data_IF_600037335997
#
_entry.id   IF_600037335997
#
_cell.length_a   1.000
_cell.length_b   1.000
_cell.length_c   1.000
_cell.angle_alpha   90.00
_cell.angle_beta   90.00
_cell.angle_gamma   90.00
#
_symmetry.space_group_name_H-M   'P 1'
#
loop_
_entity.id
_entity.type
_entity.pdbx_description
1 polymer ?
#
# COMPACT_ATOMS: atom_id res chain seq x y z
N UNK A 1 -46.06 -7.66 -2.24
CA UNK A 1 -44.55 -7.63 -2.07
C UNK A 1 -43.72 -6.28 -1.78
N UNK A 2 -43.54 -6.64 -0.31
CA UNK A 2 -42.70 -5.29 -0.18
C UNK A 2 -41.32 -5.82 -0.61
N UNK A 3 -40.40 -4.56 -1.49
CA UNK A 3 -39.55 -4.09 -1.66
C UNK A 3 -38.36 -4.44 -0.15
N UNK A 4 -37.64 -5.63 -0.12
CA UNK A 4 -36.52 -5.20 1.14
C UNK A 4 -35.77 -4.40 0.51
N UNK A 5 -35.61 -3.03 1.36
CA UNK A 5 -34.91 -2.04 1.51
C UNK A 5 -33.43 -3.13 1.79
N UNK A 6 -32.84 -2.84 0.59
CA UNK A 6 -31.29 -3.43 0.91
C UNK A 6 -30.45 -2.03 1.93
N UNK A 7 -30.37 -2.32 3.14
CA UNK A 7 -29.95 -2.03 4.16
C UNK A 7 -28.26 -1.65 3.52
N UNK A 8 -28.43 0.09 3.11
CA UNK A 8 -27.10 0.46 3.15
C UNK A 8 -26.45 0.67 4.59
N UNK A 9 -25.88 -0.58 4.77
CA UNK A 9 -25.07 -0.61 5.92
C UNK A 9 -24.25 0.51 6.00
N UNK A 10 -23.86 1.78 6.26
CA UNK A 10 -23.16 2.64 6.68
C UNK A 10 -21.98 2.38 7.04
N UNK A 11 -20.78 2.02 6.48
CA UNK A 11 -19.47 1.85 6.99
C UNK A 11 -19.03 2.89 7.95
N UNK A 12 -19.19 3.46 9.20
CA UNK A 12 -19.16 4.66 9.45
C UNK A 12 -17.87 4.66 10.50
N UNK A 13 -16.75 5.31 10.49
CA UNK A 13 -15.71 5.38 11.09
C UNK A 13 -15.75 5.67 11.96
N UNK A 14 -15.37 4.75 13.55
CA UNK A 14 -15.87 5.19 14.99
C UNK A 14 -14.43 4.94 15.51
N UNK A 15 -14.13 5.72 17.10
CA UNK A 15 -12.86 5.48 17.45
C UNK A 15 -13.08 3.94 18.17
N UNK A 16 -12.04 3.58 18.48
CA UNK A 16 -11.26 2.33 19.08
C UNK A 16 -10.35 2.20 19.79
N UNK A 17 -10.09 0.91 20.20
CA UNK A 17 -8.65 0.55 20.56
C UNK A 17 -8.58 -1.01 19.59
N UNK A 18 -7.34 -1.41 19.45
CA UNK A 18 -6.40 -1.89 18.87
C UNK A 18 -5.30 -2.11 19.53
N UNK A 19 -4.71 -3.76 19.86
CA UNK A 19 -3.72 -3.86 20.76
C UNK A 19 -3.50 -2.83 21.69
N UNK A 20 -3.70 -2.56 22.17
CA UNK A 20 -3.80 -1.33 23.28
C UNK A 20 -3.61 -0.23 22.95
N UNK A 21 -3.45 0.24 21.35
CA UNK A 21 -3.76 1.96 20.71
C UNK A 21 -4.70 2.24 20.57
N UNK A 22 -5.24 3.46 20.35
CA UNK A 22 -6.08 4.09 20.15
C UNK A 22 -6.17 3.99 18.58
N UNK A 23 -7.44 3.81 17.79
CA UNK A 23 -7.49 3.78 16.48
C UNK A 23 -9.05 3.91 16.18
N UNK A 24 -9.54 4.04 14.56
CA UNK A 24 -11.06 4.18 14.46
C UNK A 24 -10.44 2.98 13.32
N UNK A 25 -12.23 2.52 13.57
CA UNK A 25 -12.36 0.92 12.53
C UNK A 25 -13.73 1.42 11.97
N UNK A 26 -13.44 0.66 10.83
CA UNK A 26 -14.83 0.98 9.62
C UNK A 26 -15.20 -0.26 9.57
N UNK A 27 -16.13 -0.84 9.41
CA UNK A 27 -16.65 -1.86 9.04
C UNK A 27 -17.41 -2.06 7.46
N UNK A 28 -17.22 -3.25 6.60
CA UNK A 28 -18.19 -3.13 5.68
C UNK A 28 -18.13 -4.78 5.50
N UNK A 29 -19.56 -5.50 5.46
CA UNK A 29 -19.64 -7.22 5.57
C UNK A 29 -18.46 -7.19 6.49
N UNK A 30 -17.72 -8.70 6.66
CA UNK A 30 -17.10 -9.60 7.16
C UNK A 30 -15.99 -8.62 7.49
N UNK A 31 -15.27 -7.49 7.25
CA UNK A 31 -13.96 -7.03 7.11
C UNK A 31 -14.29 -5.72 7.58
N UNK A 32 -12.80 -5.21 8.94
CA UNK A 32 -12.59 -4.31 9.32
C UNK A 32 -11.77 -3.66 9.19
N UNK A 33 -11.78 -2.64 8.32
CA UNK A 33 -10.03 -1.69 8.55
C UNK A 33 -9.98 -0.93 9.96
N UNK A 34 -8.98 -0.89 10.17
CA UNK A 34 -8.35 -0.45 11.36
C UNK A 34 -7.38 0.90 11.30
N UNK A 35 -7.43 1.77 11.64
CA UNK A 35 -6.68 2.97 11.11
C UNK A 35 -5.92 3.20 12.46
N UNK A 36 -4.69 3.50 12.37
CA UNK A 36 -3.84 4.04 13.70
C UNK A 36 -3.88 6.18 13.04
N UNK A 37 -4.47 6.85 14.17
CA UNK A 37 -4.35 8.30 14.22
C UNK A 37 -2.71 8.35 14.15
N UNK A 38 -2.26 7.50 15.32
CA UNK A 38 -0.66 7.75 14.98
C UNK A 38 -0.02 7.23 13.44
N UNK A 39 0.11 8.26 12.82
CA UNK A 39 0.93 8.12 11.75
C UNK A 39 -0.29 8.24 10.63
N UNK A 40 -1.46 8.34 10.85
CA UNK A 40 -2.68 8.05 9.67
C UNK A 40 -2.97 7.54 9.13
N UNK A 41 -2.30 5.83 9.43
CA UNK A 41 -2.68 4.65 8.68
C UNK A 41 -3.26 3.41 8.53
N UNK A 42 -3.61 2.94 7.65
CA UNK A 42 -4.15 1.79 8.11
C UNK A 42 -2.73 0.58 8.61
N UNK A 43 -3.51 -0.05 9.96
CA UNK A 43 -2.45 -0.97 10.73
C UNK A 43 -3.02 -2.42 11.00
N UNK A 44 -4.43 -2.67 10.05
CA UNK A 44 -5.00 -3.58 9.99
C UNK A 44 -6.12 -3.66 9.20
N UNK A 45 -6.32 -5.31 8.30
CA UNK A 45 -7.73 -5.25 7.92
C UNK A 45 -7.84 -6.61 8.56
N UNK A 46 -8.96 -6.67 9.22
CA UNK A 46 -9.33 -7.59 10.09
C UNK A 46 -10.42 -8.62 9.54
N UNK A 47 -10.72 -10.03 9.12
CA UNK A 47 -12.10 -10.93 9.19
C UNK A 47 -12.52 -10.53 10.47
N UNK A 48 -14.09 -10.12 10.73
CA UNK A 48 -14.35 -10.09 11.74
C UNK A 48 -14.72 -11.40 12.63
N UNK A 49 -15.12 -13.05 11.48
CA UNK A 49 -15.17 -14.03 13.01
C UNK A 49 -13.86 -15.18 13.37
N UNK A 50 -12.98 -14.34 12.75
CA UNK A 50 -11.50 -15.07 13.09
C UNK A 50 -10.47 -14.38 13.36
N UNK A 51 -10.99 -12.79 13.73
CA UNK A 51 -9.91 -11.65 13.99
C UNK A 51 -8.44 -11.53 13.48
N UNK A 52 -8.54 -12.31 12.32
CA UNK A 52 -7.17 -12.41 11.16
C UNK A 52 -6.79 -11.03 10.72
N UNK A 53 -5.87 -10.75 11.14
CA UNK A 53 -5.06 -9.85 9.92
C UNK A 53 -4.59 -9.96 8.66
N UNK A 54 -5.14 -9.48 7.66
CA UNK A 54 -4.29 -9.81 6.09
C UNK A 54 -3.21 -8.74 6.14
N UNK A 55 -3.09 -8.00 6.83
CA UNK A 55 -2.14 -7.26 6.98
C UNK A 55 -0.52 -7.69 7.78
N UNK A 56 0.35 -7.80 7.89
CA UNK A 56 1.48 -8.02 8.72
C UNK A 56 1.32 -6.97 9.47
N UNK A 57 1.51 -6.94 10.65
CA UNK A 57 1.90 -5.81 11.80
C UNK A 57 2.78 -6.44 12.91
N UNK A 58 3.97 -5.40 13.01
CA UNK A 58 4.55 -5.68 13.76
C UNK A 58 4.50 -4.60 15.36
N UNK A 59 4.02 -4.62 16.47
CA UNK A 59 3.56 -2.96 17.26
C UNK A 59 4.95 -3.19 17.86
N UNK A 60 5.76 -4.05 18.18
CA UNK A 60 7.15 -4.01 19.35
C UNK A 60 8.48 -3.56 18.49
N UNK A 61 8.12 -3.88 17.21
CA UNK A 61 9.89 -3.62 16.60
C UNK A 61 10.63 -2.19 16.76
N UNK A 62 10.75 -1.77 18.07
CA UNK A 62 11.97 -0.08 18.45
C UNK A 62 13.32 -0.70 18.33
N UNK A 63 13.39 -2.09 18.33
CA UNK A 63 15.08 -2.30 18.28
C UNK A 63 16.10 -2.76 17.19
N UNK A 64 15.39 -4.01 16.26
CA UNK A 64 15.79 -4.39 15.08
C UNK A 64 15.34 -3.41 13.91
N UNK A 65 16.77 -2.75 13.72
CA UNK A 65 17.43 -1.90 12.15
C UNK A 65 17.13 -3.12 11.59
N UNK A 66 16.35 -3.15 10.59
CA UNK A 66 16.38 -3.63 9.29
C UNK A 66 17.73 -3.98 8.98
N UNK A 67 18.21 -4.59 8.11
CA UNK A 67 19.80 -4.26 7.61
C UNK A 67 19.91 -3.13 6.92
N UNK A 68 18.93 -2.13 6.69
CA UNK A 68 19.13 -0.79 6.15
C UNK A 68 18.68 0.54 7.11
N UNK A 69 18.75 -0.27 8.86
CA UNK A 69 18.02 0.44 10.01
C UNK A 69 16.66 0.96 9.71
N UNK A 70 15.63 1.12 9.17
CA UNK A 70 14.09 1.29 9.17
C UNK A 70 13.23 0.58 9.72
N UNK A 71 12.81 1.53 10.54
CA UNK A 71 11.75 0.59 11.33
C UNK A 71 10.56 0.00 10.47
N UNK A 72 10.51 -1.24 10.42
CA UNK A 72 9.27 -1.87 9.91
C UNK A 72 7.80 -2.17 11.21
N UNK A 73 7.20 -1.19 10.81
CA UNK A 73 6.10 -1.60 11.96
C UNK A 73 5.06 -2.55 10.64
N UNK A 74 5.18 -2.86 9.87
CA UNK A 74 4.28 -3.49 8.63
C UNK A 74 3.32 -2.51 8.33
N UNK A 75 1.97 -3.20 8.00
CA UNK A 75 0.68 -2.38 7.19
C UNK A 75 1.10 -1.86 6.16
N UNK A 76 0.23 -0.76 6.15
CA UNK A 76 0.37 0.24 5.19
C UNK A 76 1.57 1.44 5.04
N UNK A 77 2.28 1.53 4.41
CA UNK A 77 3.30 2.29 4.16
C UNK A 77 3.35 3.51 3.24
N UNK A 78 3.65 4.82 3.07
CA UNK A 78 3.99 5.39 1.83
C UNK A 78 4.89 6.47 2.02
N UNK A 79 5.81 6.07 0.62
CA UNK A 79 7.05 6.81 0.69
C UNK A 79 6.69 8.28 -0.42
N UNK A 80 7.28 9.25 -0.41
CA UNK A 80 6.61 10.49 -0.91
C UNK A 80 8.46 10.60 -1.24
N UNK A 81 8.61 11.48 -2.94
CA UNK A 81 10.28 11.62 -3.10
C UNK A 81 10.06 11.68 -4.99
N UNK A 82 10.80 12.98 -5.24
CA UNK A 82 11.28 12.33 -6.49
C UNK A 82 12.37 11.29 -6.53
N UNK A 83 11.91 10.38 -7.51
CA UNK A 83 12.58 9.40 -7.96
C UNK A 83 13.82 9.19 -8.00
N UNK A 84 14.47 10.67 -8.88
CA UNK A 84 16.34 10.42 -8.75
C UNK A 84 16.85 10.71 -7.80
N UNK A 85 16.32 11.17 -6.60
CA UNK A 85 16.49 11.48 -5.53
C UNK A 85 15.92 10.09 -4.63
N UNK A 86 15.80 9.23 -4.80
CA UNK A 86 15.39 7.93 -3.88
C UNK A 86 16.55 7.16 -3.61
N UNK A 87 17.21 7.49 -2.25
CA UNK A 87 18.22 6.39 -1.74
C UNK A 87 17.47 5.65 -1.15
N UNK A 88 18.00 4.05 -1.62
CA UNK A 88 17.27 2.97 -1.19
C UNK A 88 18.23 2.72 0.53
N UNK A 89 17.88 2.73 1.55
CA UNK A 89 16.55 2.78 1.83
C UNK A 89 15.72 4.53 1.94
N UNK A 90 14.87 4.69 1.49
CA UNK A 90 14.05 6.27 1.93
C UNK A 90 14.47 7.13 3.30
N UNK A 91 14.92 8.10 3.32
CA UNK A 91 14.55 8.93 4.33
C UNK A 91 13.87 8.62 5.28
N UNK A 92 13.47 8.46 6.73
CA UNK A 92 12.67 7.98 7.20
C UNK A 92 11.82 8.59 7.67
N UNK A 93 12.26 10.18 7.43
CA UNK A 93 11.45 11.45 7.95
C UNK A 93 9.82 11.29 7.65
N UNK A 94 9.99 10.80 6.13
CA UNK A 94 8.10 10.71 6.23
C UNK A 94 7.45 9.97 6.89
N UNK A 95 7.87 8.77 7.04
CA UNK A 95 7.29 7.34 7.79
C UNK A 95 7.09 7.79 9.82
N UNK A 96 8.16 8.21 9.93
CA UNK A 96 8.86 8.33 11.21
C UNK A 96 7.76 10.20 11.68
N UNK A 97 7.92 11.21 11.11
CA UNK A 97 7.36 12.50 11.70
C UNK A 97 5.60 12.53 11.11
N UNK A 98 5.34 13.70 11.96
CA UNK A 98 5.32 13.68 13.55
C UNK A 98 4.00 12.04 13.87
N UNK A 99 4.31 12.41 15.18
CA UNK A 99 3.89 10.93 15.52
C UNK A 99 2.06 10.73 15.68
N UNK A 100 1.36 12.38 15.29
CA UNK A 100 0.45 11.92 14.87
C UNK A 100 -0.31 13.18 13.60
N UNK A 101 -1.59 13.33 13.09
CA UNK A 101 -1.37 14.13 12.12
C UNK A 101 -2.19 15.40 12.49
N UNK A 102 -1.67 16.65 11.57
CA UNK A 102 -2.65 17.85 12.27
C UNK A 102 -3.82 18.04 11.68
N UNK A 103 -4.78 17.09 10.98
CA UNK A 103 -6.12 17.34 11.08
C UNK A 103 -6.71 15.66 11.27
N UNK A 104 -7.55 15.20 11.46
CA UNK A 104 -8.40 14.24 11.49
C UNK A 104 -9.85 14.81 11.10
N UNK A 105 -10.31 14.18 9.81
CA UNK A 105 -11.29 14.64 9.27
C UNK A 105 -12.35 13.53 9.00
N UNK A 106 -13.57 12.77 9.68
CA UNK A 106 -14.29 12.27 9.49
C UNK A 106 -15.62 12.68 8.82
N UNK A 107 -16.27 11.79 7.65
CA UNK A 107 -17.21 11.99 7.11
C UNK A 107 -17.90 10.64 7.78
N UNK A 108 -19.30 10.71 6.88
CA UNK A 108 -20.01 9.10 7.45
C UNK A 108 -19.15 8.04 6.45
N UNK A 109 -18.68 7.86 5.71
CA UNK A 109 -18.22 6.90 4.54
C UNK A 109 -16.69 7.22 4.84
N UNK A 110 -15.91 8.45 5.12
CA UNK A 110 -14.46 8.31 5.07
C UNK A 110 -13.58 9.37 6.13
N UNK A 111 -12.31 8.76 6.41
CA UNK A 111 -11.65 9.08 7.78
C UNK A 111 -10.47 9.61 6.50
N UNK A 112 -9.54 11.08 6.81
CA UNK A 112 -8.75 11.63 6.33
C UNK A 112 -7.95 12.47 7.55
N UNK A 113 -6.55 11.98 7.26
CA UNK A 113 -5.86 11.99 7.92
C UNK A 113 -4.34 13.27 7.05
N UNK A 114 -4.28 14.44 7.73
CA UNK A 114 -3.49 15.50 7.19
C UNK A 114 -2.20 15.30 8.11
N UNK A 115 -0.82 14.77 7.13
CA UNK A 115 0.58 14.81 7.76
C UNK A 115 0.92 15.99 7.29
N UNK A 116 1.67 16.99 8.48
CA UNK A 116 2.76 18.34 7.90
C UNK A 116 3.82 17.62 7.47
N UNK A 117 4.49 18.18 6.45
CA UNK A 117 6.12 17.80 6.10
C UNK A 117 6.84 18.15 7.13
N UNK A 118 7.76 17.00 7.21
CA UNK A 118 8.41 16.76 7.92
C UNK A 118 9.86 17.69 7.81
N UNK A 119 10.13 18.51 6.88
CA UNK A 119 11.34 19.46 6.35
C UNK A 119 10.63 20.39 5.58
N UNK A 120 11.01 21.77 5.35
CA UNK A 120 10.13 22.80 4.73
C UNK A 120 10.61 22.53 3.18
N UNK A 121 11.44 21.58 2.62
CA UNK A 121 11.41 21.48 1.12
C UNK A 121 10.14 20.10 0.66
N UNK A 122 9.77 19.22 1.23
CA UNK A 122 8.72 18.33 0.93
C UNK A 122 7.16 19.35 1.73
N UNK A 123 6.31 18.38 0.57
CA UNK A 123 4.80 18.50 0.42
C UNK A 123 4.41 18.05 1.72
N UNK A 124 3.88 18.36 2.52
CA UNK A 124 2.17 17.95 3.29
C UNK A 124 1.14 16.79 2.72
N UNK A 125 1.29 15.59 3.26
CA UNK A 125 0.40 14.51 2.54
C UNK A 125 -1.11 14.29 3.28
N UNK A 126 -2.12 14.12 2.64
CA UNK A 126 -3.32 14.12 3.29
C UNK A 126 -3.71 11.92 2.90
N UNK A 127 -4.06 11.57 4.10
CA UNK A 127 -4.16 10.15 3.87
C UNK A 127 -5.54 9.89 3.70
N UNK A 128 -6.59 9.36 3.23
CA UNK A 128 -8.02 9.12 2.90
C UNK A 128 -8.42 7.41 2.81
N UNK A 129 -9.04 7.13 3.65
CA UNK A 129 -9.75 5.61 3.82
C UNK A 129 -10.96 5.55 3.82
N UNK A 130 -11.68 4.73 2.38
CA UNK A 130 -13.05 4.99 2.71
C UNK A 130 -13.50 3.16 2.03
N UNK A 131 -14.46 2.73 2.64
CA UNK A 131 -15.02 1.49 1.69
C UNK A 131 -15.76 1.85 0.26
N UNK A 132 -15.25 1.22 -0.62
CA UNK A 132 -15.82 1.40 -1.81
C UNK A 132 -16.43 0.50 -2.34
N UNK A 133 -17.60 0.32 -2.63
CA UNK A 133 -18.48 -0.47 -2.81
C UNK A 133 -18.28 -1.89 -3.52
N UNK A 134 -17.28 -1.81 -4.33
CA UNK A 134 -16.89 -2.53 -5.26
C UNK A 134 -15.63 -2.87 -5.41
N UNK A 135 -14.82 -2.29 -4.90
CA UNK A 135 -13.33 -2.64 -4.85
C UNK A 135 -12.62 -2.35 -3.51
N UNK A 136 -13.26 -2.86 -2.37
CA UNK A 136 -13.11 -2.79 -1.49
C UNK A 136 -12.50 -1.06 -0.61
N UNK A 137 -11.36 -1.55 0.27
CA UNK A 137 -10.83 -0.50 0.72
C UNK A 137 -10.21 0.48 0.19
N UNK A 138 -10.55 1.32 -0.24
CA UNK A 138 -9.74 3.16 -0.91
C UNK A 138 -9.39 3.12 -0.12
N UNK A 139 -7.95 3.29 -0.67
CA UNK A 139 -6.65 3.77 0.13
C UNK A 139 -6.06 5.27 -0.71
N UNK A 140 -5.91 6.55 -0.58
CA UNK A 140 -5.93 7.39 -1.38
C UNK A 140 -4.87 8.58 -0.55
N UNK A 141 -3.87 8.74 -1.11
CA UNK A 141 -3.14 10.13 -0.20
C UNK A 141 -2.91 10.84 -1.69
N UNK A 142 -2.73 12.17 -1.13
CA UNK A 142 -2.70 13.30 -1.67
C UNK A 142 -1.52 14.46 -1.50
N UNK A 143 -1.19 15.01 -2.17
CA UNK A 143 0.25 15.83 -1.94
C UNK A 143 -0.30 16.93 -3.34
N UNK A 144 0.70 18.43 -2.72
CA UNK A 144 0.76 19.36 -3.57
C UNK A 144 1.97 19.42 -4.68
N UNK A 145 2.06 18.96 -5.89
CA UNK A 145 3.36 19.16 -6.21
C UNK A 145 4.52 20.86 -6.05
N UNK A 146 5.41 20.18 -6.18
CA UNK A 146 6.11 21.94 -5.82
C UNK A 146 7.14 21.59 -6.99
N UNK A 147 8.22 21.90 -7.51
CA UNK A 147 8.91 22.67 -8.81
C UNK A 147 9.92 21.09 -8.95
N UNK A 148 9.88 20.30 -7.94
CA UNK A 148 10.33 19.17 -8.17
C UNK A 148 9.02 18.15 -8.06
N UNK A 149 9.01 17.31 -9.44
CA UNK A 149 8.47 15.76 -9.47
C UNK A 149 8.09 14.58 -8.49
N UNK A 150 7.15 15.10 -7.29
CA UNK A 150 7.03 13.70 -6.68
C UNK A 150 6.34 13.06 -7.03
N UNK A 151 6.46 11.90 -6.40
CA UNK A 151 5.86 10.73 -6.78
C UNK A 151 5.96 9.82 -5.24
N UNK A 152 4.62 9.06 -5.09
CA UNK A 152 4.25 8.03 -4.34
C UNK A 152 4.22 6.86 -4.31
N UNK A 153 5.24 6.04 -3.30
CA UNK A 153 4.99 4.42 -3.27
C UNK A 153 4.00 4.01 -2.06
N UNK A 154 2.58 3.63 -2.36
CA UNK A 154 1.80 2.90 -1.84
C UNK A 154 2.71 1.56 -1.21
N UNK A 155 2.53 1.09 0.18
CA UNK A 155 3.51 -0.22 0.32
C UNK A 155 2.57 -1.07 1.21
N UNK A 156 1.81 -1.89 0.63
CA UNK A 156 1.28 -2.87 1.85
C UNK A 156 2.31 -4.25 2.15
N UNK A 157 2.66 -4.23 3.57
CA UNK A 157 3.09 -5.32 3.93
C UNK A 157 1.86 -6.42 4.32
N UNK A 158 2.16 -7.98 3.71
CA UNK A 158 1.34 -8.93 4.20
C UNK A 158 1.90 -10.20 4.54
N UNK A 159 1.62 -11.11 5.35
CA UNK A 159 2.14 -11.76 5.90
C UNK A 159 2.77 -13.01 5.00
N UNK A 160 4.45 -13.36 5.14
CA UNK A 160 5.06 -14.42 4.29
C UNK A 160 3.42 -16.05 3.74
N UNK A 161 3.04 -16.39 5.12
CA UNK A 161 2.24 -17.28 4.57
C UNK A 161 1.49 -17.71 3.78
N UNK A 162 1.36 -16.10 2.86
CA UNK A 162 0.74 -15.82 1.75
C UNK A 162 1.04 -16.33 0.45
N UNK A 163 0.39 -17.27 -0.57
CA UNK A 163 1.06 -17.31 -1.65
C UNK A 163 0.23 -16.08 -2.47
N UNK A 164 1.31 -15.19 -3.17
CA UNK A 164 1.10 -14.12 -4.08
C UNK A 164 1.24 -14.49 -5.41
N UNK A 165 0.05 -14.34 -6.01
CA UNK A 165 -0.39 -14.53 -7.33
C UNK A 165 -0.70 -13.16 -8.26
N UNK A 166 0.26 -12.72 -9.65
CA UNK A 166 -0.10 -11.30 -10.22
C UNK A 166 -0.60 -11.87 -11.47
N UNK A 167 -1.94 -11.05 -11.67
CA UNK A 167 -2.64 -11.90 -12.71
C UNK A 167 -2.13 -10.18 -13.96
N UNK A 168 -0.95 -10.50 -14.78
CA UNK A 168 -0.66 -9.56 -15.42
C UNK A 168 -1.69 -9.53 -16.93
N UNK A 169 -1.78 -8.36 -16.98
CA UNK A 169 -2.70 -7.50 -18.54
C UNK A 169 -1.64 -7.59 -19.48
N UNK A 170 -2.15 -7.94 -20.62
CA UNK A 170 -1.15 -7.89 -22.05
C UNK A 170 -0.65 -6.48 -21.70
N UNK A 171 0.57 -6.03 -21.85
CA UNK A 171 1.29 -4.94 -22.04
C UNK A 171 2.71 -4.79 -23.17
N UNK A 172 2.84 -3.78 -23.57
CA UNK A 172 4.46 -3.33 -23.89
C UNK A 172 5.30 -3.03 -22.66
N UNK A 173 5.05 -2.69 -21.63
CA UNK A 173 5.97 -3.11 -20.67
C UNK A 173 6.84 -4.40 -20.38
N UNK A 174 7.70 -4.39 -20.32
CA UNK A 174 8.23 -6.38 -19.79
C UNK A 174 8.09 -6.35 -18.38
N UNK A 175 8.08 -6.90 -17.88
CA UNK A 175 8.26 -6.86 -16.19
C UNK A 175 10.01 -7.21 -15.67
N UNK A 176 10.82 -7.05 -14.89
CA UNK A 176 11.65 -7.05 -14.64
C UNK A 176 11.84 -8.04 -13.24
N UNK A 177 12.57 -8.91 -13.25
CA UNK A 177 12.82 -9.65 -11.91
C UNK A 177 14.28 -10.21 -11.28
N UNK A 178 14.37 -9.38 -10.28
CA UNK A 178 15.90 -8.71 -9.96
C UNK A 178 15.71 -10.08 -8.49
N UNK A 179 16.99 -10.64 -8.72
CA UNK A 179 17.46 -11.63 -7.83
C UNK A 179 18.73 -11.50 -7.01
N UNK A 180 18.71 -11.61 -5.85
CA UNK A 180 19.42 -11.36 -4.79
C UNK A 180 20.17 -10.20 -3.89
N UNK A 181 20.87 -10.02 -3.38
CA UNK A 181 21.28 -9.56 -2.10
C UNK A 181 21.90 -8.33 -2.66
N UNK A 182 20.44 -6.82 -2.77
CA UNK A 182 20.62 -5.50 -2.40
C UNK A 182 21.45 -5.03 -3.79
N UNK A 183 20.71 -4.57 -5.09
CA UNK A 183 21.00 -3.74 -5.67
C UNK A 183 22.15 -3.92 -6.80
N UNK A 184 22.85 -4.96 -6.39
CA UNK A 184 24.33 -5.09 -7.12
C UNK A 184 24.19 -6.15 -8.54
N UNK A 185 23.66 -5.96 -9.46
CA UNK A 185 24.09 -6.08 -10.84
C UNK A 185 22.66 -6.81 -11.25
N UNK A 186 22.54 -6.06 -12.60
CA UNK A 186 21.24 -6.34 -14.12
C UNK A 186 21.27 -7.57 -14.24
N UNK A 187 21.18 -8.46 -13.31
CA UNK A 187 20.75 -10.10 -13.93
C UNK A 187 19.10 -9.99 -13.43
N UNK A 188 18.51 -9.03 -14.61
CA UNK A 188 17.01 -9.18 -14.58
C UNK A 188 16.28 -9.93 -15.60
N UNK A 189 15.38 -11.03 -15.39
CA UNK A 189 15.18 -11.83 -15.76
C UNK A 189 13.65 -10.80 -16.80
N UNK A 190 13.97 -10.67 -18.05
CA UNK A 190 12.70 -9.64 -18.47
C UNK A 190 11.50 -10.80 -18.38
N UNK A 191 10.60 -11.07 -18.06
CA UNK A 191 9.31 -11.60 -18.55
C UNK A 191 8.01 -11.01 -19.58
N UNK A 192 8.18 -10.99 -20.81
CA UNK A 192 7.21 -10.90 -22.05
C UNK A 192 5.83 -10.88 -21.70
N UNK A 193 5.22 -9.78 -21.50
CA UNK A 193 3.22 -10.03 -21.21
C UNK A 193 2.71 -10.04 -22.01
N UNK A 194 3.13 -10.76 -23.57
CA UNK A 194 2.38 -10.26 -24.64
C UNK A 194 0.98 -11.37 -24.84
N UNK A 195 0.80 -12.20 -23.97
CA UNK A 195 -0.53 -12.47 -23.49
C UNK A 195 -1.22 -12.46 -22.33
N UNK A 196 -0.45 -11.95 -21.50
CA UNK A 196 -0.79 -11.82 -19.78
C UNK A 196 -0.18 -13.33 -19.20
N UNK A 197 -0.63 -13.39 -17.91
CA UNK A 197 -0.53 -14.64 -17.24
C UNK A 197 -0.37 -14.51 -15.49
N UNK A 198 -0.04 -15.85 -14.96
CA UNK A 198 -0.06 -15.90 -13.53
C UNK A 198 1.54 -15.98 -13.28
N UNK A 199 2.00 -14.90 -12.39
CA UNK A 199 3.07 -15.46 -11.58
C UNK A 199 2.62 -15.49 -10.28
N UNK A 200 3.68 -16.87 -9.55
CA UNK A 200 3.33 -17.26 -8.44
C UNK A 200 4.75 -16.89 -7.67
N UNK A 201 4.83 -16.10 -6.83
CA UNK A 201 5.70 -16.21 -5.84
C UNK A 201 5.66 -17.08 -4.51
N UNK A 202 7.13 -16.72 -3.84
CA UNK A 202 7.36 -18.14 -2.77
C UNK A 202 8.65 -17.49 -2.53
N UNK A 203 9.30 -17.77 -0.71
CA UNK A 203 9.99 -16.91 -0.34
C UNK A 203 11.51 -17.26 -0.97
N UNK A 204 11.94 -16.20 -1.44
CA UNK A 204 13.16 -16.11 -2.10
C UNK A 204 13.93 -14.81 -2.05
N UNK A 205 14.78 -13.96 -1.55
CA UNK A 205 15.06 -12.28 -1.95
C UNK A 205 15.48 -11.86 -3.07
N UNK A 206 13.94 -11.43 -3.52
CA UNK A 206 13.69 -10.76 -4.43
C UNK A 206 12.96 -9.25 -4.94
N UNK A 207 13.13 -8.90 -5.78
CA UNK A 207 12.25 -7.92 -6.04
C UNK A 207 11.95 -7.77 -7.42
N UNK A 208 10.52 -7.70 -7.99
CA UNK A 208 10.10 -7.82 -9.60
C UNK A 208 9.20 -6.22 -9.38
N UNK A 209 9.38 -5.91 -10.94
CA UNK A 209 9.15 -4.73 -11.23
C UNK A 209 7.88 -5.15 -12.27
N UNK A 210 6.96 -4.59 -12.18
CA UNK A 210 6.29 -4.47 -13.41
C UNK A 210 5.14 -3.35 -13.96
N UNK A 211 4.53 -3.69 -15.00
CA UNK A 211 3.49 -2.05 -15.49
C UNK A 211 2.27 -2.00 -14.26
N UNK A 212 1.83 -1.29 -14.49
CA UNK A 212 0.42 -1.22 -13.63
C UNK A 212 -0.50 -2.42 -13.33
N UNK A 213 -0.50 -3.73 -12.47
CA UNK A 213 -0.89 -4.19 -12.60
C UNK A 213 -2.00 -4.61 -10.97
N UNK A 214 -3.03 -5.48 -10.98
CA UNK A 214 -3.24 -6.01 -10.01
C UNK A 214 -3.02 -7.30 -9.50
N UNK A 215 -2.69 -7.33 -8.22
CA UNK A 215 -1.79 -8.29 -7.36
C UNK A 215 -2.26 -9.15 -6.49
N UNK A 216 -2.59 -10.42 -6.36
CA UNK A 216 -3.56 -10.70 -5.25
C UNK A 216 -2.90 -12.03 -4.46
N UNK A 217 -3.34 -12.07 -2.86
CA UNK A 217 -2.68 -12.80 -2.34
C UNK A 217 -3.87 -13.70 -1.97
N UNK A 218 -2.88 -14.87 -1.35
CA UNK A 218 -4.47 -15.70 -0.81
C UNK A 218 -3.04 -17.12 0.37
N UNK A 219 -3.97 -17.42 1.91
CA UNK A 219 -3.37 -18.30 2.04
C UNK A 219 -3.71 -19.36 2.35
N UNK A 220 -3.55 -20.54 3.10
CA UNK A 220 -3.86 -22.21 3.09
C UNK A 220 -4.91 -22.23 3.56
N UNK A 221 -5.94 -21.20 3.89
CA UNK A 221 -7.02 -20.95 4.48
C UNK A 221 -7.97 -19.84 3.85
N UNK A 222 -7.72 -19.86 2.41
CA UNK A 222 -8.57 -18.97 1.40
C UNK A 222 -8.64 -17.52 1.37
N UNK A 223 -7.68 -17.19 2.52
CA UNK A 223 -8.43 -15.59 2.99
C UNK A 223 -7.03 -14.95 2.15
N UNK A 224 -7.08 -13.62 1.44
CA UNK A 224 -6.31 -12.97 0.72
C UNK A 224 -6.77 -11.48 0.51
N UNK A 225 -5.59 -10.83 -0.13
CA UNK A 225 -6.47 -9.56 -0.69
C UNK A 225 -6.02 -9.21 -1.74
N UNK A 226 -6.94 -8.51 -2.37
CA UNK A 226 -6.56 -8.27 -3.71
C UNK A 226 -5.96 -6.88 -3.86
N UNK A 227 -4.97 -6.69 -4.56
CA UNK A 227 -4.32 -4.66 -4.57
C UNK A 227 -4.60 -4.61 -5.88
N UNK A 228 -5.29 -3.36 -5.91
CA UNK A 228 -5.31 -2.89 -7.79
C UNK A 228 -5.27 -1.23 -7.33
N UNK A 229 -4.03 -0.99 -8.43
CA UNK A 229 -3.91 0.64 -8.46
C UNK A 229 -5.51 1.10 -9.25
N UNK A 230 -5.55 2.54 -9.41
CA UNK A 230 -6.43 3.14 -9.91
C UNK A 230 -6.81 2.86 -11.23
N UNK A 231 -7.34 2.31 -11.77
CA UNK A 231 -7.79 2.68 -13.74
C UNK A 231 -7.10 3.73 -14.27
N UNK A 232 -7.19 5.42 -13.52
CA UNK A 232 -6.93 6.26 -14.01
C UNK A 232 -5.50 6.34 -14.05
N UNK A 233 -4.69 5.24 -13.36
CA UNK A 233 -2.85 5.52 -13.59
C UNK A 233 -2.69 5.69 -14.77
N UNK A 234 -3.50 4.73 -16.12
CA UNK A 234 -2.71 4.77 -17.56
C UNK A 234 -2.57 5.86 -18.12
N UNK A 235 -3.24 7.29 -17.63
CA UNK A 235 -3.14 8.82 -18.50
C UNK A 235 -2.30 9.43 -17.87
N UNK A 236 -0.72 9.10 -17.34
CA UNK A 236 0.13 9.89 -16.70
C UNK A 236 1.26 10.63 -17.32
N UNK A 237 1.70 11.99 -17.01
CA UNK A 237 2.38 12.49 -17.91
C UNK A 237 4.12 12.23 -17.40
N UNK A 238 4.09 11.46 -16.43
CA UNK A 238 5.32 10.61 -16.05
C UNK A 238 5.48 9.38 -15.14
N UNK A 239 6.13 8.67 -15.49
CA UNK A 239 5.84 6.81 -15.03
C UNK A 239 7.31 6.79 -14.06
N UNK A 240 6.96 6.47 -12.81
CA UNK A 240 8.13 6.09 -12.24
C UNK A 240 8.93 4.62 -12.40
N UNK A 241 10.08 4.51 -12.32
CA UNK A 241 10.69 3.23 -12.38
C UNK A 241 10.39 2.68 -13.91
N UNK A 242 11.06 3.63 -14.29
CA UNK A 242 11.11 3.08 -16.06
C UNK A 242 9.90 2.23 -16.74
N UNK A 243 8.56 2.70 -15.52
CA UNK A 243 7.58 2.43 -16.18
C UNK A 243 6.74 1.09 -15.05
N UNK A 244 7.79 0.72 -14.18
CA UNK A 244 7.29 -0.48 -13.25
C UNK A 244 6.89 -0.23 -11.90
N UNK A 245 5.30 0.84 -12.06
CA UNK A 245 4.00 1.12 -11.20
C UNK A 245 3.80 0.03 -10.20
N UNK A 246 3.97 -1.04 -10.39
CA UNK A 246 3.28 -2.33 -9.40
C UNK A 246 5.11 -2.80 -9.27
N UNK A 247 5.05 -3.26 -7.69
CA UNK A 247 6.29 -4.08 -7.42
C UNK A 247 6.26 -5.04 -6.30
N UNK A 248 6.88 -6.39 -5.90
CA UNK A 248 6.52 -7.00 -5.13
C UNK A 248 8.07 -6.87 -4.36
N UNK A 249 8.35 -6.78 -3.52
CA UNK A 249 9.89 -7.13 -2.80
C UNK A 249 9.29 -7.85 -1.64
N UNK A 250 10.72 -9.07 -1.42
CA UNK A 250 10.41 -9.80 -0.39
C UNK A 250 12.24 -10.16 0.68
N UNK A 251 12.38 -9.30 1.61
CA UNK A 251 13.26 -9.49 2.41
C UNK A 251 13.60 -10.89 2.83
N UNK A 252 15.00 -11.61 2.97
CA UNK A 252 14.99 -12.84 3.48
C UNK A 252 15.79 -12.99 4.86
N UNK A 253 15.77 -11.33 5.45
CA UNK A 253 16.66 -11.45 6.89
C UNK A 253 15.91 -11.29 7.95
N UNK A 254 13.99 -11.29 7.34
CA UNK A 254 13.26 -11.48 9.26
C UNK A 254 13.01 -12.95 9.08
N UNK A 255 14.20 -13.57 9.80
CA UNK A 255 13.92 -15.14 10.39
C UNK A 255 12.60 -15.51 11.42
N UNK A 256 12.17 -14.46 11.75
CA UNK A 256 11.05 -14.76 12.67
C UNK A 256 9.61 -13.78 12.27
N UNK A 257 9.94 -12.62 11.23
CA UNK A 257 8.59 -12.00 10.47
C UNK A 257 8.97 -11.96 8.95
N UNK A 258 8.86 -12.94 8.37
CA UNK A 258 9.01 -13.03 7.14
C UNK A 258 7.60 -12.13 6.37
N UNK A 259 7.81 -11.37 5.12
CA UNK A 259 6.53 -10.30 4.90
C UNK A 259 6.97 -10.34 3.41
N UNK A 260 5.42 -9.71 2.53
CA UNK A 260 5.56 -9.55 0.64
C UNK A 260 5.64 -8.46 1.85
N UNK A 261 6.32 -7.18 0.35
CA UNK A 261 5.77 -5.79 0.53
C UNK A 261 5.29 -5.77 -0.86
N UNK A 262 4.07 -5.29 -1.37
CA UNK A 262 3.19 -5.51 -2.15
C UNK A 262 3.65 -3.43 -2.78
N UNK A 263 3.91 -2.64 -3.40
CA UNK A 263 4.42 -2.04 -3.83
C UNK A 263 3.34 -1.19 -5.05
N UNK A 264 2.86 -0.14 -4.74
CA UNK A 264 1.45 0.25 -6.17
C UNK A 264 2.56 2.24 -5.98
N UNK A 265 2.95 2.29 -6.97
CA UNK A 265 4.12 3.81 -7.28
C UNK A 265 2.83 4.34 -7.90
N UNK A 266 2.93 6.05 -7.43
CA UNK A 266 1.56 6.15 -8.12
C UNK A 266 2.10 6.70 -9.38
N UNK A 267 1.35 7.13 -11.05
CA UNK A 267 1.94 8.13 -11.85
C UNK A 267 1.64 9.46 -11.28
N UNK A 268 2.54 10.19 -11.82
CA UNK A 268 1.97 11.61 -11.22
C UNK A 268 0.63 12.68 -12.45
N UNK A 269 0.10 12.93 -11.72
CA UNK A 269 -1.52 13.17 -12.62
C UNK A 269 -0.75 15.04 -11.99
N UNK A 270 -0.79 15.87 -12.44
CA UNK A 270 -0.45 17.09 -12.44
C UNK A 270 -1.97 17.90 -12.80
N UNK A 271 -3.28 17.90 -12.25
CA UNK A 271 -4.27 18.64 -12.31
C UNK A 271 -3.65 20.18 -12.76
N UNK A 272 -5.18 20.97 -13.36
CA UNK A 272 -4.04 22.74 -13.65
C UNK A 272 -3.93 23.35 -12.15
N UNK A 273 -3.96 22.73 -10.77
CA UNK A 273 -3.56 23.05 -9.59
C UNK A 273 -2.91 22.62 -9.04
N UNK A 274 -1.69 21.60 -9.61
CA UNK A 274 -0.44 21.06 -9.07
C UNK A 274 -1.41 20.02 -7.91
N UNK A 275 -2.48 19.48 -7.54
CA UNK A 275 -2.84 18.70 -6.45
C UNK A 275 -2.57 17.04 -7.50
N UNK A 276 -1.78 16.03 -6.75
CA UNK A 276 -1.74 14.68 -7.01
C UNK A 276 -1.79 14.21 -6.08
N UNK A 277 -2.23 12.83 -6.52
CA UNK A 277 -3.15 11.69 -5.68
C UNK A 277 -2.35 10.03 -6.06
N UNK A 278 -2.34 9.53 -5.66
CA UNK A 278 -2.13 7.84 -5.49
C UNK A 278 -3.54 7.49 -5.01
N UNK A 279 -4.55 6.54 -5.95
CA UNK A 279 -5.40 5.84 -5.39
C UNK A 279 -5.50 4.10 -5.22
N UNK A 280 -4.91 3.74 -4.22
CA UNK A 280 -5.11 1.66 -4.34
C UNK A 280 -6.38 1.27 -3.63
N UNK A 281 -7.32 0.43 -3.89
CA UNK A 281 -8.04 -0.58 -3.84
C UNK A 281 -7.50 -1.69 -2.76
N UNK A 282 -7.80 -2.18 -2.13
CA UNK A 282 -7.82 -3.13 -0.97
C UNK A 282 -9.10 -3.86 -0.74
N UNK A 283 -8.84 -4.83 -1.70
CA UNK A 283 -10.24 -6.02 -2.04
C UNK A 283 -9.78 -6.85 -0.49
N UNK A 284 -10.43 -7.39 0.44
CA UNK A 284 -10.23 -8.76 1.23
C UNK A 284 -11.07 -9.50 0.15
N UNK A 285 -10.61 -10.89 0.34
CA UNK A 285 -10.99 -12.30 -0.37
C UNK A 285 -11.19 -13.56 0.53
N UNK A 286 -12.33 -14.40 0.67
CA UNK A 286 -12.21 -15.46 1.67
C UNK A 286 -13.10 -16.50 0.57
#
# INVERSE_FOLDING_TARGET
>A
MQKLNKETTHTTWLPATWLHFPTYQCTQGKWTAVVSPQHGRLVALLHQDSNRNLLHFAPHHTTRKSTFGIPHWGAHAVWLGPQDRWIWPPSRNWELSPASPTSIRRTLDSIQFTLESPESDRPSITRTYRWHPKQGLECTITWQQTEASWFAIQIFAVRADTLVQVEAQPTTTNSTVFFGPDNMGISGLLIPHERGGTLKWHHHKSKIGMAPTTIRTSNSEGHGITISPDSQALTASELPDLGHMTQIYTSPDYKDESYFELEQLSPIHINEGGLCQSTVYLQPVQ
#
